data_IF_680538447492
#
_entry.id   IF_680538447492
#
_cell.length_a   1.000
_cell.length_b   1.000
_cell.length_c   1.000
_cell.angle_alpha   90.00
_cell.angle_beta   90.00
_cell.angle_gamma   90.00
#
_symmetry.space_group_name_H-M   'P 1'
#
loop_
_entity.id
_entity.type
_entity.pdbx_description
1 polymer ?
#
# COMPACT_ATOMS: atom_id res chain seq x y z
N UNK A 1 44.17 16.83 2.50
CA UNK A 1 43.53 17.69 3.96
C UNK A 1 41.93 18.45 3.55
N UNK A 2 41.48 17.10 2.86
CA UNK A 2 40.25 16.80 4.03
C UNK A 2 39.05 17.82 4.06
N UNK A 3 37.62 17.56 3.66
CA UNK A 3 36.59 16.95 3.21
C UNK A 3 35.11 17.79 3.36
N UNK A 4 34.52 17.19 2.22
CA UNK A 4 33.14 17.00 1.88
C UNK A 4 32.22 18.59 2.25
N UNK A 5 31.26 19.16 1.74
CA UNK A 5 29.87 17.69 1.37
C UNK A 5 29.28 18.51 0.45
N UNK A 6 28.88 17.81 -0.90
CA UNK A 6 27.86 18.10 -1.98
C UNK A 6 26.86 17.59 -0.78
N UNK A 7 25.59 18.52 -0.28
CA UNK A 7 24.43 18.14 -0.06
C UNK A 7 23.42 18.09 -0.59
N UNK A 8 22.69 16.83 -1.97
CA UNK A 8 21.89 16.96 -2.91
C UNK A 8 20.81 16.41 -2.05
N UNK A 9 19.36 16.71 -2.66
CA UNK A 9 18.34 15.66 -1.79
C UNK A 9 17.56 17.01 -1.70
N UNK A 10 16.50 17.45 -2.57
CA UNK A 10 15.08 18.06 -2.77
C UNK A 10 14.65 16.86 -2.14
N UNK A 11 14.42 16.81 -1.26
CA UNK A 11 13.03 15.59 -0.85
C UNK A 11 11.68 16.25 -1.12
N UNK A 12 11.06 16.45 -2.04
CA UNK A 12 9.94 16.61 -2.59
C UNK A 12 8.61 16.59 -1.28
N UNK A 13 8.38 16.95 -0.13
CA UNK A 13 7.56 16.95 0.53
C UNK A 13 6.20 16.48 0.72
N UNK A 14 6.32 14.89 0.23
CA UNK A 14 5.05 13.53 0.46
C UNK A 14 4.84 13.99 2.03
N UNK A 15 3.37 14.50 1.87
CA UNK A 15 2.76 14.45 3.16
C UNK A 15 3.48 13.24 4.08
N UNK A 16 3.84 13.55 4.98
CA UNK A 16 4.55 12.21 6.31
C UNK A 16 3.13 11.99 6.96
N UNK A 17 2.86 10.55 6.93
CA UNK A 17 1.92 9.78 7.56
C UNK A 17 2.23 9.44 9.26
N UNK A 18 0.95 9.79 9.80
CA UNK A 18 0.99 9.62 11.38
C UNK A 18 0.57 8.66 11.79
N UNK A 19 1.80 8.40 12.36
CA UNK A 19 1.34 6.78 13.30
C UNK A 19 0.26 6.96 14.25
N UNK A 20 -0.48 5.96 14.92
CA UNK A 20 -1.37 5.97 15.21
C UNK A 20 -2.82 6.55 14.61
N UNK A 21 -2.97 7.13 13.64
CA UNK A 21 -3.79 7.91 12.58
C UNK A 21 -3.69 7.35 11.27
N UNK A 22 -2.81 7.05 10.95
CA UNK A 22 -2.45 6.53 9.21
C UNK A 22 -1.92 5.04 9.58
N UNK A 23 -1.38 4.76 10.32
CA UNK A 23 -1.01 3.39 10.58
C UNK A 23 -0.14 3.41 11.88
N UNK A 24 -0.68 1.83 12.22
CA UNK A 24 -0.13 1.76 13.78
C UNK A 24 0.90 1.88 14.22
N UNK A 25 1.41 2.49 15.43
CA UNK A 25 2.52 3.47 16.05
C UNK A 25 3.29 2.21 17.12
N UNK A 26 2.17 1.62 17.56
CA UNK A 26 3.06 0.65 18.65
C UNK A 26 2.22 -0.74 18.02
N UNK A 27 3.33 -1.63 19.23
CA UNK A 27 2.60 -3.46 18.98
C UNK A 27 1.49 -3.39 19.29
N UNK A 28 0.41 -2.62 20.06
CA UNK A 28 -0.67 -3.15 20.68
C UNK A 28 -1.59 -2.97 19.52
N UNK A 29 -1.40 -1.11 18.83
CA UNK A 29 -2.34 -0.81 17.75
C UNK A 29 -2.35 -1.37 16.51
N UNK A 30 -0.96 -2.40 16.10
CA UNK A 30 -0.63 -3.23 15.57
C UNK A 30 -1.72 -4.38 15.39
N UNK A 31 -1.62 -5.19 16.88
CA UNK A 31 -2.63 -6.37 17.10
C UNK A 31 -3.63 -5.48 17.09
N UNK A 32 -4.35 -4.61 17.35
CA UNK A 32 -6.07 -4.27 16.86
C UNK A 32 -6.19 -4.11 15.75
N UNK A 33 -5.64 -2.82 14.75
CA UNK A 33 -5.83 -2.74 13.91
C UNK A 33 -5.54 -3.73 12.50
N UNK A 34 -4.98 -4.98 12.90
CA UNK A 34 -4.58 -6.03 11.79
C UNK A 34 -4.70 -7.45 12.68
N UNK A 35 -5.90 -7.54 13.58
CA UNK A 35 -6.38 -8.66 14.41
C UNK A 35 -6.89 -9.75 13.31
N UNK A 36 -7.38 -9.60 11.93
CA UNK A 36 -7.37 -10.82 11.05
C UNK A 36 -6.42 -10.43 9.91
N UNK A 37 -6.24 -11.36 8.74
CA UNK A 37 -5.77 -11.67 7.79
C UNK A 37 -6.36 -10.46 6.66
N UNK A 38 -8.20 -10.40 6.84
CA UNK A 38 -9.01 -9.65 5.91
C UNK A 38 -8.68 -8.11 6.38
N UNK A 39 -8.78 -7.98 7.75
CA UNK A 39 -8.10 -6.28 7.96
C UNK A 39 -7.04 -6.05 7.34
N UNK A 40 -6.20 -6.44 7.49
CA UNK A 40 -4.27 -6.14 7.26
C UNK A 40 -4.60 -6.25 5.13
N UNK A 41 -5.34 -6.85 4.45
CA UNK A 41 -5.64 -6.88 3.33
C UNK A 41 -6.24 -5.42 2.80
N UNK A 42 -6.99 -5.74 3.07
CA UNK A 42 -8.29 -3.92 3.00
C UNK A 42 -7.45 -2.90 3.47
N UNK A 43 -6.72 -2.93 4.55
CA UNK A 43 -5.78 -1.73 4.72
C UNK A 43 -4.92 -1.79 3.66
N UNK A 44 -4.06 -2.74 3.19
CA UNK A 44 -3.13 -2.56 2.20
C UNK A 44 -3.77 -2.02 0.81
N UNK A 45 -4.76 -2.63 0.56
CA UNK A 45 -5.94 -2.31 -0.54
C UNK A 45 -5.88 -1.07 -0.89
N UNK A 46 -6.06 -0.53 0.31
CA UNK A 46 -6.89 1.51 0.34
C UNK A 46 -5.88 1.70 0.16
N UNK A 47 -4.52 1.29 1.13
CA UNK A 47 -2.85 2.00 0.89
C UNK A 47 -2.47 2.23 -0.32
N UNK A 48 -2.17 1.10 -0.71
CA UNK A 48 -1.84 1.12 -2.31
C UNK A 48 -2.68 1.35 -3.74
N UNK A 49 -4.03 1.49 -3.67
CA UNK A 49 -4.94 1.93 -4.44
C UNK A 49 -6.22 2.89 -3.74
N UNK A 50 -5.88 4.47 -3.43
CA UNK A 50 -6.70 4.82 -2.71
C UNK A 50 -7.77 5.09 -3.42
N UNK A 51 -8.02 5.35 -4.64
CA UNK A 51 -8.78 5.45 -5.36
C UNK A 51 -9.85 4.54 -6.12
N UNK A 52 -9.75 3.15 -5.34
CA UNK A 52 -9.82 1.74 -5.61
C UNK A 52 -8.91 1.46 -6.84
N UNK A 53 -8.83 -0.06 -6.96
CA UNK A 53 -7.82 -1.37 -7.76
C UNK A 53 -8.17 -1.07 -8.98
N UNK A 54 -6.57 -0.74 -9.58
CA UNK A 54 -6.14 -0.22 -10.80
C UNK A 54 -4.93 -1.69 -11.18
N UNK A 55 -5.55 -1.72 -12.20
CA UNK A 55 -4.84 -3.34 -12.27
C UNK A 55 -3.35 -2.72 -12.52
N UNK A 56 -2.05 -3.07 -12.08
CA UNK A 56 -0.88 -2.85 -12.98
C UNK A 56 -0.20 -3.22 -13.96
N UNK A 57 -0.72 -4.16 -14.47
CA UNK A 57 -0.63 -4.32 -16.34
C UNK A 57 -1.45 -3.33 -17.34
N UNK A 58 -2.95 -3.17 -17.31
CA UNK A 58 -3.26 -2.92 -18.14
C UNK A 58 -4.71 -1.39 -17.60
N UNK A 59 -4.41 -1.60 -16.50
CA UNK A 59 -4.87 0.38 -15.76
C UNK A 59 -6.51 -0.04 -15.55
N UNK A 60 -7.16 -1.56 -16.45
CA UNK A 60 -8.39 -1.75 -15.46
C UNK A 60 -8.77 -1.51 -13.85
N UNK A 61 -9.95 -1.00 -13.72
CA UNK A 61 -10.32 -0.69 -12.35
C UNK A 61 -11.38 -1.79 -11.40
N UNK A 62 -11.74 -3.13 -12.63
CA UNK A 62 -12.38 -4.19 -12.64
C UNK A 62 -11.81 -5.30 -12.27
N UNK A 63 -11.82 -5.76 -11.07
CA UNK A 63 -11.23 -6.79 -11.06
C UNK A 63 -12.30 -7.94 -9.91
N UNK A 64 -11.74 -9.31 -9.36
CA UNK A 64 -12.76 -10.58 -7.84
C UNK A 64 -11.61 -10.67 -7.46
N UNK A 65 -12.00 -11.47 -6.39
CA UNK A 65 -11.50 -11.31 -5.60
C UNK A 65 -10.77 -13.28 -5.86
N UNK A 66 -9.66 -13.96 -5.94
CA UNK A 66 -9.86 -15.23 -6.12
C UNK A 66 -9.51 -16.37 -4.68
N UNK A 67 -10.34 -17.18 -5.05
CA UNK A 67 -10.29 -18.00 -3.56
C UNK A 67 -8.17 -18.27 -2.39
N UNK A 68 -7.59 -16.92 -2.96
CA UNK A 68 -6.09 -17.41 -2.64
C UNK A 68 -6.23 -15.73 -2.27
N UNK A 69 -7.02 -14.70 -2.31
CA UNK A 69 -6.93 -13.89 -1.60
C UNK A 69 -6.64 -12.63 -3.30
N UNK A 70 -5.52 -13.35 -4.26
CA UNK A 70 -5.29 -12.53 -5.41
C UNK A 70 -6.51 -11.37 -5.97
N UNK A 71 -6.47 -10.33 -6.35
CA UNK A 71 -7.35 -9.63 -7.58
C UNK A 71 -7.07 -9.64 -8.52
N UNK A 72 -7.67 -10.45 -9.69
CA UNK A 72 -7.84 -10.90 -10.76
C UNK A 72 -8.55 -9.70 -11.75
N UNK A 73 -7.48 -9.58 -12.28
CA UNK A 73 -7.98 -8.45 -13.37
C UNK A 73 -9.06 -8.87 -14.09
N UNK A 74 -10.16 -8.01 -14.53
CA UNK A 74 -11.39 -8.16 -15.13
C UNK A 74 -11.10 -8.35 -16.85
N UNK A 75 -10.00 -7.52 -17.33
CA UNK A 75 -9.29 -7.89 -18.90
C UNK A 75 -8.09 -8.16 -19.04
N UNK A 76 -6.90 -7.91 -18.45
CA UNK A 76 -5.77 -9.00 -19.05
C UNK A 76 -5.35 -10.39 -18.08
N UNK A 77 -6.66 -10.63 -17.08
CA UNK A 77 -6.74 -11.91 -16.39
C UNK A 77 -5.38 -12.03 -15.68
N UNK A 78 -4.66 -10.42 -15.65
CA UNK A 78 -3.25 -10.95 -14.50
C UNK A 78 -3.85 -10.86 -13.06
N UNK A 79 -3.31 -11.70 -12.32
CA UNK A 79 -3.70 -11.90 -10.77
C UNK A 79 -2.51 -11.01 -10.04
N UNK A 80 -2.99 -10.47 -8.84
CA UNK A 80 -2.23 -9.29 -8.42
C UNK A 80 -2.39 -9.25 -6.67
N UNK A 81 -0.87 -9.50 -5.95
CA UNK A 81 -1.55 -9.19 -4.56
C UNK A 81 -1.79 -7.87 -4.19
N UNK A 82 -2.48 -7.65 -2.98
CA UNK A 82 -2.51 -6.30 -2.22
C UNK A 82 -0.96 -6.11 -1.97
#
# INVERSE_FOLDING_TARGET
MSLSLAQDVVVTSRPHLRGGVDYPRTLREFDEWFSTEEACAEYLLRRRWPEGFRCPGCGCAKAWQTGRGLLRCAECQRQTSV
#
